data_IF_060199439902
#
_entry.id   IF_060199439902
#
_cell.length_a   1.000
_cell.length_b   1.000
_cell.length_c   1.000
_cell.angle_alpha   90.00
_cell.angle_beta   90.00
_cell.angle_gamma   90.00
#
_symmetry.space_group_name_H-M   'P 1'
#
loop_
_entity.id
_entity.type
_entity.pdbx_description
1 polymer ?
#
# COMPACT_ATOMS: atom_id res chain seq x y z
N UNK A 1 -2.95 5.35 -29.13
CA UNK A 1 -3.93 5.97 -28.09
C UNK A 1 -3.99 5.02 -26.84
N UNK A 2 -4.48 3.89 -27.02
CA UNK A 2 -5.18 2.52 -26.39
C UNK A 2 -3.24 1.83 -25.45
N UNK A 3 -2.39 1.85 -26.18
CA UNK A 3 -0.89 1.79 -25.32
C UNK A 3 -0.09 2.41 -24.91
N UNK A 4 -0.58 4.11 -24.52
CA UNK A 4 0.00 5.04 -23.75
C UNK A 4 0.07 4.86 -22.32
N UNK A 5 1.17 4.79 -21.50
CA UNK A 5 1.17 4.46 -20.63
C UNK A 5 -0.13 5.08 -19.54
N UNK A 6 0.28 6.61 -19.54
CA UNK A 6 -0.68 7.06 -18.75
C UNK A 6 -2.67 6.17 -18.90
N UNK A 7 -2.55 6.52 -20.41
CA UNK A 7 -3.87 5.62 -20.53
C UNK A 7 -4.33 4.25 -20.00
N UNK A 8 -3.30 3.37 -19.85
CA UNK A 8 -2.99 2.50 -19.72
C UNK A 8 -3.27 2.44 -17.95
N UNK A 9 -2.69 3.15 -17.12
CA UNK A 9 -2.66 3.07 -16.15
C UNK A 9 -3.54 3.14 -15.52
N UNK A 10 -4.69 4.88 -15.85
CA UNK A 10 -5.94 4.68 -15.63
C UNK A 10 -6.90 3.54 -15.88
N UNK A 11 -6.79 2.99 -16.78
CA UNK A 11 -7.56 1.80 -17.33
C UNK A 11 -7.54 0.45 -16.55
N UNK A 12 -6.58 0.33 -16.22
CA UNK A 12 -5.94 -0.85 -15.50
C UNK A 12 -6.28 -0.79 -13.96
N UNK A 13 -6.28 0.59 -13.24
CA UNK A 13 -7.07 0.47 -12.37
C UNK A 13 -8.50 0.24 -12.16
N UNK A 14 -9.23 1.12 -12.92
CA UNK A 14 -10.92 0.84 -13.06
C UNK A 14 -11.37 0.05 -13.11
N UNK A 15 -10.65 -0.97 -14.32
CA UNK A 15 -10.83 -2.19 -14.45
C UNK A 15 -10.81 -3.61 -14.03
N UNK A 16 -9.76 -2.87 -13.26
CA UNK A 16 -8.99 -3.98 -11.67
C UNK A 16 -10.20 -3.84 -10.71
N UNK A 17 -10.88 -2.90 -10.32
CA UNK A 17 -11.75 -1.79 -9.44
C UNK A 17 -12.97 -2.78 -9.75
N UNK A 18 -13.34 -2.80 -10.61
CA UNK A 18 -14.68 -3.54 -11.50
C UNK A 18 -14.54 -4.90 -11.43
N UNK A 19 -13.22 -5.73 -11.52
CA UNK A 19 -13.36 -7.08 -11.57
C UNK A 19 -13.39 -7.39 -10.19
N UNK A 20 -12.73 -6.65 -9.44
CA UNK A 20 -12.99 -6.98 -7.50
C UNK A 20 -14.63 -6.53 -7.01
N UNK A 21 -15.46 -5.62 -7.63
CA UNK A 21 -16.30 -5.41 -7.35
C UNK A 21 -17.61 -6.01 -7.89
N UNK A 22 -17.47 -6.61 -9.10
CA UNK A 22 -18.14 -7.55 -9.55
C UNK A 22 -17.89 -9.45 -8.81
N UNK A 23 -17.13 -9.41 -8.43
CA UNK A 23 -16.53 -11.10 -7.54
C UNK A 23 -17.16 -10.97 -6.33
N UNK A 24 -17.31 -9.35 -5.27
CA UNK A 24 -17.87 -9.21 -4.26
C UNK A 24 -19.26 -9.20 -3.87
N UNK A 25 -19.70 -10.48 -3.15
CA UNK A 25 -21.46 -9.74 -2.70
C UNK A 25 -22.11 -9.06 -1.89
N UNK A 26 -22.45 -8.22 -2.39
CA UNK A 26 -22.71 -6.65 -1.65
C UNK A 26 -24.00 -7.46 -0.95
N UNK A 27 -24.23 -8.58 -0.84
CA UNK A 27 -26.12 -8.83 0.28
C UNK A 27 -25.49 -9.56 1.37
N UNK A 28 -23.69 -10.03 1.45
CA UNK A 28 -23.46 -10.23 2.65
C UNK A 28 -22.49 -9.12 3.61
N UNK A 29 -22.91 -8.05 3.40
CA UNK A 29 -22.70 -6.63 4.50
C UNK A 29 -21.38 -6.27 3.80
N UNK A 30 -21.10 -6.44 2.97
CA UNK A 30 -19.50 -5.67 2.64
C UNK A 30 -19.90 -4.66 1.85
N UNK A 31 -18.69 -3.41 2.26
CA UNK A 31 -18.83 -2.14 1.91
C UNK A 31 -17.34 -1.93 0.93
N UNK A 32 -17.22 -1.17 0.05
CA UNK A 32 -16.26 -0.97 -0.34
C UNK A 32 -16.18 0.82 -0.66
N UNK A 33 -14.78 1.32 -0.65
CA UNK A 33 -14.89 2.94 0.07
C UNK A 33 -13.94 2.58 -0.99
N UNK A 34 -13.67 4.35 -1.94
CA UNK A 34 -12.92 4.46 -2.81
C UNK A 34 -12.33 5.87 -2.64
N UNK A 35 -11.15 5.63 -2.09
CA UNK A 35 -10.35 7.03 -1.80
C UNK A 35 -9.36 7.05 -2.65
N UNK A 36 -9.28 9.06 -3.52
CA UNK A 36 -8.41 9.22 -4.95
C UNK A 36 -7.40 9.72 -4.03
N UNK A 37 -5.98 9.23 -3.75
CA UNK A 37 -5.03 9.91 -3.24
C UNK A 37 -3.61 8.95 -4.15
N UNK A 38 -2.52 10.14 -4.39
CA UNK A 38 -1.22 9.63 -5.34
C UNK A 38 -0.52 9.22 -4.40
N UNK A 39 0.62 8.53 -4.54
CA UNK A 39 1.49 8.26 -3.76
C UNK A 39 2.31 8.96 -3.27
N UNK A 40 2.72 10.22 -3.59
CA UNK A 40 3.38 12.02 -3.53
C UNK A 40 2.66 12.29 -2.37
N UNK A 41 1.46 12.93 -2.83
CA UNK A 41 0.18 13.07 -1.73
C UNK A 41 0.44 12.30 -0.69
N UNK A 42 -0.20 11.03 -0.99
CA UNK A 42 0.31 10.44 0.51
C UNK A 42 1.19 10.62 1.81
N UNK A 43 2.52 10.74 0.80
CA UNK A 43 3.56 11.06 1.34
C UNK A 43 4.03 12.22 2.07
N UNK A 44 3.34 13.46 1.57
CA UNK A 44 3.40 14.71 1.66
C UNK A 44 2.55 15.08 2.98
N UNK A 45 1.16 14.10 2.82
CA UNK A 45 0.22 14.40 3.74
C UNK A 45 0.96 13.76 5.46
N UNK A 46 1.84 12.22 5.39
CA UNK A 46 2.44 12.12 6.45
C UNK A 46 3.38 12.96 6.85
N UNK A 47 4.17 13.58 5.59
CA UNK A 47 5.59 14.68 6.28
C UNK A 47 5.25 16.16 6.80
N UNK A 48 4.08 16.75 6.16
CA UNK A 48 3.32 17.64 6.77
C UNK A 48 2.70 17.86 8.27
N UNK A 49 1.80 16.23 8.18
CA UNK A 49 1.32 16.19 9.61
C UNK A 49 2.26 16.08 11.01
N UNK A 50 2.39 16.38 11.87
CA UNK A 50 3.20 16.73 13.36
C UNK A 50 3.35 15.47 13.65
N UNK A 51 2.04 14.74 13.92
CA UNK A 51 2.28 13.33 14.34
C UNK A 51 1.21 12.48 13.51
N UNK A 52 1.31 11.27 13.16
CA UNK A 52 0.25 10.50 12.25
C UNK A 52 -1.21 10.30 12.83
N UNK A 53 -0.96 10.89 13.93
CA UNK A 53 -2.88 10.56 13.92
C UNK A 53 -3.42 12.00 13.67
N UNK A 54 -2.60 13.25 13.03
CA UNK A 54 -3.12 13.87 12.55
C UNK A 54 -3.09 14.24 11.05
N UNK A 55 -2.44 12.90 10.10
CA UNK A 55 -2.71 12.74 9.03
C UNK A 55 -3.85 12.82 8.56
N UNK A 56 -4.29 12.81 7.12
CA UNK A 56 -5.34 12.70 6.56
C UNK A 56 -5.76 11.44 6.36
N UNK A 57 -4.28 10.48 6.31
CA UNK A 57 -4.92 9.26 5.80
C UNK A 57 -5.78 8.58 7.39
N UNK A 58 -4.70 9.02 8.65
CA UNK A 58 -5.62 8.45 9.62
C UNK A 58 -7.02 9.08 10.08
N UNK A 59 -7.30 9.80 9.51
CA UNK A 59 -8.65 10.65 9.53
C UNK A 59 -9.69 9.34 9.03
N UNK A 60 -9.46 9.25 7.60
CA UNK A 60 -10.38 8.38 6.94
C UNK A 60 -10.04 6.90 7.28
N UNK A 61 -9.17 6.60 7.62
CA UNK A 61 -9.15 4.92 7.91
C UNK A 61 -9.27 5.03 9.75
N UNK A 62 -9.05 5.39 11.00
CA UNK A 62 -9.00 5.44 12.33
C UNK A 62 -10.37 6.18 12.45
N UNK A 63 -10.20 7.63 12.16
CA UNK A 63 -11.70 8.79 12.99
C UNK A 63 -12.63 8.31 12.35
N UNK A 64 -13.00 8.39 11.16
CA UNK A 64 -14.34 8.38 10.50
C UNK A 64 -14.57 6.77 11.04
N UNK A 65 -14.23 6.15 11.14
CA UNK A 65 -14.81 4.51 11.22
C UNK A 65 -14.49 4.07 12.80
N UNK A 66 -13.30 2.97 12.98
CA UNK A 66 -13.06 2.68 14.08
C UNK A 66 -13.23 3.75 15.70
N UNK A 67 -12.75 4.92 15.44
CA UNK A 67 -12.89 5.95 16.61
C UNK A 67 -14.22 7.01 16.55
N UNK A 68 -15.06 6.09 15.73
CA UNK A 68 -16.06 6.92 15.56
C UNK A 68 -17.48 5.94 16.58
N UNK A 69 -18.26 6.49 17.67
CA UNK A 69 -19.50 5.92 18.14
C UNK A 69 -20.08 5.63 17.26
N UNK A 70 -20.95 4.42 16.78
CA UNK A 70 -21.67 3.77 15.70
C UNK A 70 -21.21 3.78 14.06
N UNK A 71 -19.65 4.11 14.21
CA UNK A 71 -19.14 4.61 13.02
C UNK A 71 -18.74 2.66 12.52
N UNK A 72 -18.44 2.23 11.16
CA UNK A 72 -17.78 1.07 10.69
C UNK A 72 -16.40 1.38 10.74
N UNK A 73 -15.69 0.47 11.33
CA UNK A 73 -14.32 0.04 10.98
C UNK A 73 -13.85 -0.22 9.83
N UNK A 74 -12.73 0.19 9.17
CA UNK A 74 -12.04 0.10 7.83
C UNK A 74 -11.09 -1.31 8.29
N UNK A 75 -11.69 -2.26 8.02
CA UNK A 75 -11.32 -4.07 8.01
C UNK A 75 -9.70 -4.18 7.05
N UNK A 76 -9.56 -3.22 6.01
CA UNK A 76 -8.38 -3.35 5.22
C UNK A 76 -8.20 -2.33 4.16
N UNK A 77 -7.08 -1.90 4.17
CA UNK A 77 -6.89 -1.13 3.58
C UNK A 77 -6.15 -1.80 1.69
N UNK A 78 -6.68 -1.42 0.77
CA UNK A 78 -6.25 -1.91 -0.73
C UNK A 78 -4.84 -0.44 -1.61
N UNK A 79 -3.81 -0.31 -1.21
CA UNK A 79 -3.13 0.30 -1.61
C UNK A 79 -2.58 -0.05 -3.50
N UNK A 80 -3.16 0.51 -4.26
CA UNK A 80 -3.62 0.70 -5.64
C UNK A 80 -1.76 1.40 -6.40
N UNK A 81 -1.09 0.90 -5.67
CA UNK A 81 0.84 1.14 -5.87
C UNK A 81 1.95 0.31 -5.69
N UNK A 82 2.93 0.41 -6.26
CA UNK A 82 4.16 -0.19 -6.82
C UNK A 82 5.09 0.22 -6.00
N UNK A 83 5.32 -0.87 -5.10
CA UNK A 83 6.51 0.05 -4.10
C UNK A 83 8.40 -0.53 -4.63
N UNK A 84 8.79 0.27 -4.64
CA UNK A 84 9.97 0.00 -5.00
C UNK A 84 11.25 0.28 -3.59
N UNK A 85 12.30 -0.51 -3.78
CA UNK A 85 13.32 -0.25 -2.63
C UNK A 85 14.20 1.13 -2.57
N UNK A 86 13.07 2.11 -2.68
CA UNK A 86 13.66 3.46 -2.40
C UNK A 86 13.13 4.09 -0.95
N UNK A 87 14.13 5.32 -0.92
CA UNK A 87 13.51 5.76 0.52
C UNK A 87 12.44 6.39 0.95
N UNK A 88 11.86 6.86 -0.12
CA UNK A 88 10.12 7.30 -0.12
C UNK A 88 9.38 6.20 0.08
N UNK A 89 9.56 5.16 -0.44
CA UNK A 89 8.64 4.35 -0.58
C UNK A 89 9.19 3.61 1.01
N UNK A 90 10.03 3.29 1.48
CA UNK A 90 9.89 2.82 2.92
C UNK A 90 9.21 3.49 3.73
N UNK A 91 9.93 4.89 3.90
CA UNK A 91 9.02 5.82 4.70
C UNK A 91 7.98 5.82 4.40
N UNK A 92 7.26 5.49 3.37
CA UNK A 92 5.77 5.63 2.83
C UNK A 92 5.21 4.45 3.87
N UNK A 93 6.02 3.11 3.91
CA UNK A 93 5.65 2.02 3.76
C UNK A 93 5.46 1.83 5.71
N UNK A 94 6.85 2.52 6.08
CA UNK A 94 6.61 2.62 8.19
C UNK A 94 5.41 3.36 8.34
N UNK A 95 5.01 4.51 7.78
CA UNK A 95 3.66 5.41 7.91
C UNK A 95 2.38 4.94 8.32
N UNK A 96 2.31 4.08 6.74
CA UNK A 96 1.02 3.26 6.83
C UNK A 96 1.00 1.90 7.49
N UNK A 97 2.21 1.18 7.96
CA UNK A 97 2.01 0.43 8.73
C UNK A 97 1.33 0.45 10.21
N UNK A 98 1.90 1.38 10.58
CA UNK A 98 1.75 2.53 11.86
C UNK A 98 0.30 2.74 11.78
N UNK A 99 -0.09 3.32 10.67
CA UNK A 99 -1.54 3.54 10.82
C UNK A 99 -2.52 2.10 10.90
N UNK A 100 -2.25 0.91 9.83
CA UNK A 100 -2.79 -0.15 9.71
C UNK A 100 -2.94 -1.11 11.76
N UNK A 101 -1.65 -0.57 12.18
CA UNK A 101 -1.42 -1.43 13.99
C UNK A 101 -2.32 -0.56 14.50
N UNK A 102 -2.62 0.86 14.37
CA UNK A 102 -3.68 1.94 15.24
C UNK A 102 -4.78 1.44 14.88
N UNK A 103 -5.27 1.58 13.31
CA UNK A 103 -6.76 1.20 13.14
C UNK A 103 -6.94 -0.52 13.06
N UNK A 104 -5.99 -1.50 13.58
CA UNK A 104 -6.45 -3.20 13.54
C UNK A 104 -6.86 -3.49 11.78
N UNK A 105 -6.17 -2.89 10.44
CA UNK A 105 -6.07 -3.08 9.57
C UNK A 105 -5.37 -2.86 8.65
N UNK A 106 -4.98 -4.36 7.96
CA UNK A 106 -3.52 -4.98 7.06
C UNK A 106 -3.89 -3.38 6.05
N UNK A 107 -2.55 -2.87 5.71
CA UNK A 107 -2.11 -1.98 4.27
C UNK A 107 -1.91 -3.36 3.15
N UNK A 108 -2.63 -3.96 1.85
CA UNK A 108 -2.19 -4.76 1.11
C UNK A 108 -1.58 -3.56 0.06
N UNK A 109 -0.26 -4.10 -0.83
CA UNK A 109 -0.41 -3.61 -1.90
C UNK A 109 0.79 -4.36 -2.53
N UNK A 110 1.55 -3.59 -3.83
CA UNK A 110 2.37 -4.65 -4.52
C UNK A 110 3.76 -3.98 -4.59
N UNK A 111 4.72 -5.11 -5.17
CA UNK A 111 5.43 -4.46 -5.29
C UNK A 111 6.03 -4.72 -6.55
N UNK A 112 7.25 -3.24 -7.44
CA UNK A 112 7.39 -3.16 -8.98
C UNK A 112 8.64 -4.48 -9.01
N UNK A 113 9.01 -4.83 -10.26
CA UNK A 113 10.42 -5.51 -11.06
C UNK A 113 11.65 -5.12 -9.87
N UNK A 114 11.81 -3.78 -10.26
CA UNK A 114 12.81 -3.13 -9.78
C UNK A 114 13.34 -3.13 -8.31
N UNK A 115 11.86 -3.77 -7.81
CA UNK A 115 12.09 -4.01 -6.02
C UNK A 115 13.10 -5.11 -5.83
N UNK A 116 13.11 -6.09 -6.76
CA UNK A 116 14.09 -7.10 -6.43
C UNK A 116 15.28 -7.07 -7.97
N UNK A 117 15.40 -5.38 -8.37
CA UNK A 117 16.43 -5.36 -9.29
C UNK A 117 16.62 -5.93 -10.68
N UNK A 118 15.23 -5.97 -11.04
CA UNK A 118 15.34 -6.64 -12.33
C UNK A 118 14.32 -5.31 -13.24
N UNK A 119 14.53 -5.78 -14.57
CA UNK A 119 13.02 -4.93 -15.57
C UNK A 119 11.94 -5.40 -15.26
N UNK A 120 11.27 -6.23 -15.56
CA UNK A 120 10.36 -6.98 -16.06
C UNK A 120 10.27 -8.11 -14.95
N UNK A 121 8.97 -8.89 -14.76
CA UNK A 121 9.01 -9.63 -13.80
C UNK A 121 9.11 -10.99 -14.96
N UNK A 122 9.44 -11.29 -15.70
CA UNK A 122 9.55 -12.06 -16.63
C UNK A 122 11.04 -12.64 -16.55
N UNK A 123 11.80 -11.70 -15.76
CA UNK A 123 13.18 -12.07 -15.17
C UNK A 123 13.09 -12.84 -14.23
N UNK A 124 12.27 -12.89 -13.71
CA UNK A 124 12.19 -13.57 -11.56
C UNK A 124 12.54 -15.17 -11.76
N UNK A 125 12.46 -15.87 -12.64
CA UNK A 125 12.86 -17.59 -13.07
C UNK A 125 14.67 -17.16 -13.18
N UNK A 126 15.06 -16.38 -13.37
CA UNK A 126 16.86 -15.98 -13.73
C UNK A 126 17.47 -15.81 -12.66
N UNK A 127 16.84 -15.29 -11.61
CA UNK A 127 17.34 -15.08 -10.31
C UNK A 127 17.46 -16.47 -9.29
N UNK A 128 18.95 -16.81 -9.33
CA UNK A 128 19.46 -18.24 -8.36
C UNK A 128 19.17 -18.19 -6.99
N UNK A 129 19.07 -17.12 -6.21
CA UNK A 129 19.29 -16.79 -4.76
C UNK A 129 18.25 -15.33 -4.40
N UNK A 130 17.15 -15.53 -4.07
CA UNK A 130 16.66 -14.52 -3.67
C UNK A 130 16.96 -14.26 -2.43
N UNK A 131 17.45 -15.43 -1.62
CA UNK A 131 17.85 -14.03 0.36
C UNK A 131 19.07 -13.45 -0.21
N UNK A 132 20.25 -13.73 -1.07
CA UNK A 132 20.98 -13.16 -1.45
C UNK A 132 20.98 -11.29 -1.71
N UNK A 133 20.08 -11.50 -2.43
CA UNK A 133 19.72 -10.24 -3.10
C UNK A 133 18.75 -9.37 -1.91
N UNK A 134 18.46 -9.66 -0.99
CA UNK A 134 17.93 -9.30 0.29
C UNK A 134 18.94 -8.33 1.51
N UNK A 135 20.03 -9.86 1.14
CA UNK A 135 21.17 -8.97 1.98
C UNK A 135 21.82 -8.27 1.59
N UNK A 136 21.49 -7.49 0.62
CA UNK A 136 22.19 -6.26 0.18
C UNK A 136 22.30 -5.19 0.62
N UNK A 137 23.06 -4.17 0.84
CA UNK A 137 23.01 -3.17 1.29
C UNK A 137 21.97 -2.30 1.17
N UNK A 138 20.87 -1.87 -0.26
CA UNK A 138 20.58 -1.70 -0.66
C UNK A 138 19.16 -1.83 0.16
N UNK A 139 19.11 -3.13 0.29
CA UNK A 139 17.90 -3.44 1.12
C UNK A 139 17.54 -3.16 3.21
N UNK A 140 18.72 -2.75 3.41
CA UNK A 140 19.19 -1.96 5.20
C UNK A 140 17.42 -1.27 5.83
N UNK A 141 17.06 -0.65 4.44
CA UNK A 141 15.66 -0.10 4.99
C UNK A 141 14.43 -0.98 5.01
N UNK A 142 14.57 -1.77 4.14
CA UNK A 142 13.74 -2.75 3.62
C UNK A 142 13.40 -3.84 5.14
N UNK A 143 15.03 -4.29 5.59
CA UNK A 143 15.07 -5.09 6.87
C UNK A 143 14.60 -4.80 7.79
N UNK A 144 15.27 -3.01 8.22
CA UNK A 144 14.75 -2.76 9.38
C UNK A 144 12.82 -2.15 9.47
N UNK A 145 12.36 -2.09 8.42
CA UNK A 145 10.86 -2.37 8.25
C UNK A 145 10.60 -3.72 8.51
N UNK A 146 11.02 -4.83 8.31
CA UNK A 146 10.44 -6.31 8.46
C UNK A 146 10.50 -6.47 10.11
N UNK A 147 11.76 -6.01 10.48
CA UNK A 147 11.92 -6.44 11.82
C UNK A 147 11.24 -5.37 12.86
N UNK A 148 10.13 -4.54 12.41
CA UNK A 148 9.40 -3.06 12.78
C UNK A 148 8.21 -4.32 13.55
N UNK A 149 7.67 -3.99 14.36
CA UNK A 149 6.27 -4.79 15.21
C UNK A 149 4.84 -4.54 14.33
N UNK A 150 4.97 -3.14 13.61
CA UNK A 150 4.43 -2.82 12.87
C UNK A 150 3.99 -3.14 11.26
N UNK A 151 4.98 -4.00 11.58
CA UNK A 151 5.15 -4.78 9.82
C UNK A 151 4.40 -6.15 9.77
N UNK A 152 3.37 -6.32 10.82
CA UNK A 152 2.73 -7.19 11.13
C UNK A 152 1.16 -6.71 10.24
N UNK A 153 1.26 -5.50 9.80
CA UNK A 153 -0.07 -4.75 9.48
C UNK A 153 0.57 -4.41 7.51
N UNK A 154 1.02 -4.76 7.21
CA UNK A 154 1.82 -4.62 5.68
C UNK A 154 1.71 -6.04 5.22
N UNK A 155 0.80 -6.13 4.10
CA UNK A 155 1.29 -7.39 2.89
C UNK A 155 1.29 -6.91 1.78
#
# INVERSE_FOLDING_TARGET
IIHAPAFQQVESFWRSLKTMVDRVDFRENIKVNVLHVTKQELLEDFEFAPEIIQSGFYKHVYSSGFGQFGGEPIAAVLGAYEFKNTAPDMKLLQYVSAVGAMAHAPFLSSVSPEFMGLNSWTELPNIKDLYAIFEGPAYTKWRALRDSEDSRYLG
#
